data_IF_961335034941
#
_entry.id   IF_961335034941
#
_cell.length_a   1.000
_cell.length_b   1.000
_cell.length_c   1.000
_cell.angle_alpha   90.00
_cell.angle_beta   90.00
_cell.angle_gamma   90.00
#
_symmetry.space_group_name_H-M   'P 1'
#
loop_
_entity.id
_entity.type
_entity.pdbx_description
1 polymer ?
#
# COMPACT_ATOMS: atom_id res chain seq x y z
N UNK A 1 13.70 -9.25 -9.11
CA UNK A 1 12.24 -9.08 -8.45
C UNK A 1 12.26 -9.92 -7.81
N UNK A 2 11.72 -9.29 -6.63
CA UNK A 2 10.81 -10.27 -5.89
C UNK A 2 9.90 -10.88 -6.44
N UNK A 3 9.03 -11.89 -5.91
CA UNK A 3 8.12 -13.02 -6.84
C UNK A 3 6.91 -11.87 -6.20
N UNK A 4 6.94 -11.31 -5.05
CA UNK A 4 5.82 -10.94 -5.09
C UNK A 4 5.44 -9.86 -5.64
N UNK A 5 6.06 -8.95 -6.21
CA UNK A 5 6.11 -7.54 -6.79
C UNK A 5 6.02 -8.30 -8.22
N UNK A 6 6.71 -8.85 -8.88
CA UNK A 6 6.28 -9.51 -9.92
C UNK A 6 5.38 -9.99 -10.66
N UNK A 7 4.65 -10.47 -10.20
CA UNK A 7 3.46 -11.16 -10.29
C UNK A 7 2.47 -9.93 -10.12
N UNK A 8 2.98 -8.64 -9.57
CA UNK A 8 1.87 -7.10 -9.69
C UNK A 8 2.03 -6.96 -11.26
N UNK A 9 3.29 -6.45 -11.58
CA UNK A 9 3.89 -6.26 -12.90
C UNK A 9 3.40 -7.20 -14.12
N UNK A 10 3.30 -8.45 -13.80
CA UNK A 10 2.71 -9.61 -14.75
C UNK A 10 1.31 -9.44 -15.08
N UNK A 11 0.74 -9.10 -13.94
CA UNK A 11 -0.77 -8.74 -14.15
C UNK A 11 -1.05 -7.09 -14.29
N UNK A 12 -0.61 -6.33 -14.18
CA UNK A 12 -0.91 -5.10 -14.57
C UNK A 12 -0.47 -4.60 -16.16
N UNK A 13 0.08 -5.75 -16.74
CA UNK A 13 0.89 -5.79 -18.37
C UNK A 13 -0.40 -6.25 -18.62
N UNK A 14 -1.32 -6.67 -18.57
CA UNK A 14 -2.62 -7.60 -18.68
C UNK A 14 -3.59 -6.56 -18.86
N UNK A 15 -3.83 -5.56 -17.73
CA UNK A 15 -4.34 -4.61 -17.77
C UNK A 15 -4.26 -3.81 -18.69
N UNK A 16 -5.78 -2.96 -18.66
CA UNK A 16 -6.17 -1.62 -19.67
C UNK A 16 -5.38 -0.49 -19.22
N UNK A 17 -5.54 0.65 -19.41
CA UNK A 17 -4.89 1.55 -19.37
C UNK A 17 -5.85 2.66 -17.97
N UNK A 18 -7.21 2.41 -17.97
CA UNK A 18 -7.84 2.85 -16.99
C UNK A 18 -8.14 1.33 -15.66
N UNK A 19 -7.52 1.03 -14.63
CA UNK A 19 -7.96 0.06 -13.92
C UNK A 19 -9.61 0.08 -13.20
N UNK A 20 -9.46 -1.09 -13.93
CA UNK A 20 -11.53 -1.47 -12.92
C UNK A 20 -11.42 -1.79 -11.41
N UNK A 21 -12.20 -1.48 -10.71
CA UNK A 21 -12.58 -1.73 -9.55
C UNK A 21 -11.91 -2.54 -9.06
N UNK A 22 -12.00 -4.18 -9.71
CA UNK A 22 -12.07 -5.77 -9.44
C UNK A 22 -10.27 -5.83 -9.75
N UNK A 23 -9.51 -4.99 -10.46
CA UNK A 23 -8.17 -4.62 -10.53
C UNK A 23 -7.42 -3.88 -9.81
N UNK A 24 -8.14 -3.07 -9.39
CA UNK A 24 -7.55 -2.43 -8.02
C UNK A 24 -7.72 -3.07 -6.75
N UNK A 25 -8.43 -4.27 -6.84
CA UNK A 25 -8.93 -4.76 -5.54
C UNK A 25 -7.71 -5.85 -5.75
N UNK A 26 -7.85 -6.54 -6.37
CA UNK A 26 -6.38 -7.70 -6.52
C UNK A 26 -5.40 -7.12 -6.45
N UNK A 27 -4.75 -5.64 -6.71
CA UNK A 27 -3.21 -5.67 -6.86
C UNK A 27 -3.18 -4.86 -5.12
N UNK A 28 -4.67 -4.42 -4.44
CA UNK A 28 -4.50 -3.72 -3.16
C UNK A 28 -4.28 -5.21 -2.16
N UNK A 29 -5.22 -5.97 -2.52
CA UNK A 29 -5.02 -7.23 -1.30
C UNK A 29 -3.75 -7.61 -1.41
N UNK A 30 -3.00 -7.24 -2.50
CA UNK A 30 -1.58 -8.34 -2.72
C UNK A 30 -0.61 -7.20 -2.21
N UNK A 31 -0.44 -6.05 -2.23
CA UNK A 31 -0.01 -4.88 -1.25
C UNK A 31 -0.29 -5.00 0.00
N UNK A 32 -1.64 -5.50 0.68
CA UNK A 32 -1.74 -5.60 2.02
C UNK A 32 -1.34 -6.95 2.28
N UNK A 33 -0.93 -7.71 1.68
CA UNK A 33 -0.86 -9.02 2.33
C UNK A 33 0.65 -8.79 2.49
N UNK A 34 1.68 -7.85 1.34
CA UNK A 34 2.96 -7.89 2.16
C UNK A 34 3.04 -7.23 3.12
N UNK A 35 2.49 -5.91 3.57
CA UNK A 35 2.08 -5.04 4.59
C UNK A 35 1.99 -5.89 5.98
N UNK A 36 1.17 -6.84 6.04
CA UNK A 36 0.73 -8.16 6.74
C UNK A 36 2.33 -8.70 7.54
N UNK A 37 2.90 -9.09 6.69
CA UNK A 37 4.75 -9.89 7.08
C UNK A 37 4.87 -8.31 7.83
N UNK A 38 5.04 -7.71 7.87
CA UNK A 38 6.02 -6.08 8.70
C UNK A 38 5.06 -5.57 10.07
N UNK A 39 3.86 -6.37 9.84
CA UNK A 39 2.52 -5.32 10.96
C UNK A 39 3.38 -5.53 12.46
N UNK A 40 3.74 -6.82 12.39
CA UNK A 40 4.27 -7.81 13.69
C UNK A 40 5.29 -6.47 14.15
N UNK A 41 5.88 -5.88 13.53
CA UNK A 41 6.95 -4.80 13.53
C UNK A 41 6.52 -3.18 14.70
N UNK A 42 5.21 -2.79 14.44
CA UNK A 42 4.85 -2.13 14.81
C UNK A 42 4.02 -2.16 15.72
N UNK A 43 4.23 -0.89 16.28
CA UNK A 43 3.65 -0.81 18.10
C UNK A 43 2.27 0.40 17.84
N UNK A 44 2.56 1.24 16.58
CA UNK A 44 1.49 2.10 16.07
C UNK A 44 0.22 1.92 15.73
N UNK A 45 -1.04 2.17 16.73
CA UNK A 45 -2.55 1.97 16.35
C UNK A 45 -2.50 2.63 15.30
N UNK A 46 -2.19 3.77 15.40
CA UNK A 46 -2.78 4.27 13.65
C UNK A 46 -2.72 3.51 12.42
N UNK A 47 -1.27 2.98 12.15
CA UNK A 47 -0.73 2.87 11.16
C UNK A 47 -1.65 0.78 11.29
N UNK A 48 -1.95 0.35 11.90
CA UNK A 48 -2.63 -0.94 12.44
C UNK A 48 -3.99 -0.69 12.28
N UNK A 49 -5.01 0.70 12.24
CA UNK A 49 -6.35 1.12 12.01
C UNK A 49 -6.13 0.95 10.20
N UNK A 50 -4.99 2.07 10.04
CA UNK A 50 -5.38 2.24 8.73
C UNK A 50 -5.27 0.91 7.90
N UNK A 51 -4.22 0.14 8.51
CA UNK A 51 -4.80 -1.32 7.22
C UNK A 51 -5.91 -2.26 7.85
N UNK A 52 -6.23 -2.25 8.84
CA UNK A 52 -7.41 -2.50 9.03
C UNK A 52 -8.79 -1.92 8.41
N UNK A 53 -8.86 -1.09 8.28
CA UNK A 53 -9.93 -0.33 7.35
C UNK A 53 -9.44 -0.24 6.13
N UNK A 54 -8.22 -0.62 5.49
CA UNK A 54 -7.97 -0.49 4.33
C UNK A 54 -8.28 -1.69 3.73
N UNK A 55 -7.68 -2.75 4.43
CA UNK A 55 -7.76 -4.18 4.20
C UNK A 55 -9.48 -4.64 3.86
N UNK A 56 -10.43 -4.18 5.26
CA UNK A 56 -11.66 -4.34 4.92
C UNK A 56 -12.60 -4.17 3.95
N UNK A 57 -11.93 -3.06 3.72
CA UNK A 57 -12.55 -1.80 2.67
C UNK A 57 -12.12 -3.05 1.22
N UNK A 58 -11.03 -3.38 0.85
CA UNK A 58 -10.92 -3.84 -0.09
C UNK A 58 -11.25 -5.50 -0.13
N UNK A 59 -10.92 -6.03 1.28
CA UNK A 59 -12.08 -7.10 0.79
C UNK A 59 -13.26 -7.38 0.27
N UNK A 60 -14.25 -6.14 0.63
CA UNK A 60 -15.78 -6.03 0.88
C UNK A 60 -16.44 -5.42 0.02
N UNK A 61 -15.42 -4.23 -0.87
CA UNK A 61 -15.81 -3.11 -1.37
C UNK A 61 -16.91 -2.46 -0.84
N UNK A 62 -17.07 -2.56 0.75
CA UNK A 62 -17.55 -1.50 1.59
C UNK A 62 -17.73 -0.20 1.41
N UNK A 63 -18.40 0.70 0.82
CA UNK A 63 -18.42 1.80 0.75
C UNK A 63 -18.67 2.75 1.93
N UNK A 64 -19.31 2.49 3.64
CA UNK A 64 -19.15 2.37 4.60
C UNK A 64 -17.50 3.07 5.27
N UNK A 65 -16.27 2.43 4.58
CA UNK A 65 -15.09 2.55 4.41
C UNK A 65 -14.87 4.15 3.55
N UNK A 66 -14.99 5.24 3.49
CA UNK A 66 -14.53 6.37 2.48
C UNK A 66 -13.14 6.23 2.25
N UNK A 67 -12.52 5.68 1.20
CA UNK A 67 -11.22 5.87 1.07
C UNK A 67 -10.27 7.07 0.99
N UNK A 68 -11.04 8.25 0.69
CA UNK A 68 -10.99 9.37 0.05
C UNK A 68 -10.58 10.00 1.78
N UNK A 69 -11.12 10.39 2.76
CA UNK A 69 -11.17 9.63 4.54
C UNK A 69 -9.92 9.45 4.98
N UNK A 70 -9.90 7.89 4.49
CA UNK A 70 -8.60 7.42 4.81
C UNK A 70 -7.49 7.71 4.21
N UNK A 71 -7.27 7.88 2.84
CA UNK A 71 -6.18 8.64 2.11
C UNK A 71 -5.85 10.37 3.13
N UNK A 72 -6.42 10.19 3.44
CA UNK A 72 -6.27 11.91 4.37
C UNK A 72 -5.34 11.74 5.62
N UNK A 73 -6.44 10.91 6.48
CA UNK A 73 -5.74 10.44 7.48
C UNK A 73 -4.53 9.47 7.67
N UNK A 74 -4.34 8.75 6.50
CA UNK A 74 -2.76 8.63 6.65
C UNK A 74 -1.60 9.52 6.37
N UNK A 75 -2.01 10.49 5.31
CA UNK A 75 -1.22 11.40 4.81
C UNK A 75 -0.60 12.74 5.98
N UNK A 76 -1.88 12.96 6.95
CA UNK A 76 -1.36 13.38 8.23
C UNK A 76 -0.63 12.89 9.12
N UNK A 77 -1.15 11.31 9.23
CA UNK A 77 -0.19 10.49 10.16
C UNK A 77 1.24 10.96 9.57
N UNK A 78 1.45 10.44 8.08
CA UNK A 78 3.00 10.86 7.81
C UNK A 78 3.78 12.00 7.93
N UNK A 79 3.20 12.93 7.65
CA UNK A 79 3.41 14.21 8.04
C UNK A 79 3.58 14.33 9.13
N UNK A 80 3.03 14.04 10.34
CA UNK A 80 3.22 13.93 11.66
C UNK A 80 4.42 13.21 11.90
N UNK A 81 4.59 12.16 11.71
CA UNK A 81 5.47 10.93 12.06
C UNK A 81 6.67 11.17 11.29
N UNK A 82 6.92 11.25 10.26
CA UNK A 82 7.74 10.70 9.44
C UNK A 82 8.37 12.05 7.97
N UNK A 83 7.33 13.11 7.95
CA UNK A 83 7.46 14.14 7.16
C UNK A 83 8.32 13.00 5.17
N UNK A 84 9.57 13.38 4.85
CA UNK A 84 10.07 12.83 3.93
C UNK A 84 10.72 11.52 4.14
N UNK A 85 10.70 10.89 5.41
CA UNK A 85 11.77 10.70 5.91
C UNK A 85 11.16 8.76 5.82
N UNK A 86 12.22 7.88 4.92
CA UNK A 86 11.86 6.49 4.80
C UNK A 86 12.42 4.98 6.08
N UNK A 87 13.13 5.73 6.71
CA UNK A 87 14.35 4.52 7.52
C UNK A 87 14.07 4.36 8.61
N UNK A 88 12.34 3.87 8.40
CA UNK A 88 11.86 2.99 9.69
C UNK A 88 10.87 2.12 9.42
N UNK A 89 10.43 0.66 10.23
CA UNK A 89 9.18 0.02 9.81
C UNK A 89 7.83 0.56 9.21
N UNK A 90 7.79 1.20 10.35
CA UNK A 90 6.49 2.07 10.31
C UNK A 90 6.64 2.86 8.91
N UNK A 91 7.08 4.13 8.75
CA UNK A 91 7.48 4.67 7.35
C UNK A 91 7.04 3.66 6.29
N UNK A 92 7.66 2.69 6.09
CA UNK A 92 7.58 1.52 4.94
C UNK A 92 6.54 1.05 4.88
N UNK A 93 5.97 0.66 6.26
CA UNK A 93 4.15 0.31 6.34
C UNK A 93 3.70 1.22 5.97
N UNK A 94 3.68 2.76 6.28
CA UNK A 94 2.39 3.74 6.17
C UNK A 94 2.78 3.77 5.05
N UNK A 95 3.93 3.61 3.73
CA UNK A 95 4.12 4.02 2.58
C UNK A 95 3.36 3.16 1.48
N UNK A 96 3.38 1.97 1.50
CA UNK A 96 2.44 0.75 1.28
C UNK A 96 1.04 1.31 1.40
N UNK A 97 0.87 1.35 2.91
CA UNK A 97 -0.94 1.81 2.80
C UNK A 97 -1.38 3.09 2.24
N UNK A 98 -0.37 3.82 2.16
CA UNK A 98 -0.74 5.01 1.40
C UNK A 98 -0.81 5.06 -0.36
N UNK A 99 -0.15 3.83 -1.02
CA UNK A 99 -0.92 3.12 -2.14
C UNK A 99 -2.06 2.64 -1.96
N UNK A 100 -2.10 2.01 -1.26
CA UNK A 100 -3.60 1.33 -1.12
C UNK A 100 -4.92 2.07 -0.78
N UNK A 101 -4.79 3.13 -0.60
CA UNK A 101 -5.83 4.63 0.14
C UNK A 101 -6.02 5.39 -1.18
N UNK A 102 -5.23 4.95 -2.59
CA UNK A 102 -5.32 6.20 -3.71
C UNK A 102 -6.23 5.64 -4.54
N UNK A 103 -7.10 7.17 -5.18
CA UNK A 103 -7.71 6.88 -5.80
C UNK A 103 -8.05 6.75 -7.46
N UNK A 104 -6.70 6.49 -7.65
CA UNK A 104 -6.08 6.49 -8.81
C UNK A 104 -6.59 5.24 -10.09
N UNK A 105 -6.57 6.02 -11.04
CA UNK A 105 -7.07 4.41 -11.57
C UNK A 105 -6.00 4.43 -13.29
N UNK A 106 -5.47 5.15 -13.50
CA UNK A 106 -4.25 5.12 -14.26
C UNK A 106 -3.26 3.96 -14.26
N UNK A 107 -2.99 3.26 -14.93
CA UNK A 107 -1.99 1.92 -15.14
C UNK A 107 -0.42 2.46 -14.81
N UNK A 108 -0.16 3.81 -15.99
CA UNK A 108 1.29 4.76 -15.22
C UNK A 108 1.39 4.69 -13.85
N UNK A 109 0.52 4.90 -13.06
CA UNK A 109 0.25 5.65 -11.42
C UNK A 109 1.06 4.03 -10.98
N UNK A 110 0.19 2.76 -11.15
CA UNK A 110 0.75 1.34 -10.75
C UNK A 110 2.08 0.69 -10.87
N UNK A 111 2.26 0.97 -12.20
CA UNK A 111 3.83 0.76 -12.53
C UNK A 111 4.62 1.61 -11.75
N UNK A 112 4.49 2.60 -11.68
CA UNK A 112 5.52 3.94 -10.96
C UNK A 112 5.20 3.48 -9.39
N UNK A 113 4.36 3.07 -8.67
CA UNK A 113 3.73 2.85 -7.22
C UNK A 113 5.07 1.12 -7.21
N UNK A 114 4.77 0.17 -8.21
CA UNK A 114 5.80 -0.93 -7.91
C UNK A 114 6.89 -0.65 -8.08
N UNK A 115 7.32 0.52 -8.46
CA UNK A 115 8.80 0.82 -8.67
C UNK A 115 9.33 0.82 -7.57
N UNK A 116 8.43 1.80 -6.33
CA UNK A 116 9.03 2.55 -5.28
C UNK A 116 8.56 1.47 -4.09
N UNK A 117 7.20 0.51 -4.61
CA UNK A 117 6.59 -0.63 -3.17
C UNK A 117 8.42 -1.83 -3.47
N UNK A 118 8.78 -2.22 -4.34
CA UNK A 118 10.19 -2.85 -4.66
C UNK A 118 11.43 -2.11 -4.04
N UNK A 119 11.67 -0.12 -3.97
CA UNK A 119 12.31 0.37 -3.07
C UNK A 119 12.19 0.16 -1.51
N UNK A 120 11.06 -0.12 -1.25
CA UNK A 120 10.41 -0.18 0.07
C UNK A 120 10.79 -1.30 0.75
N UNK A 121 10.58 -2.48 0.07
CA UNK A 121 10.78 -3.84 0.55
C UNK A 121 12.29 -4.31 0.49
N UNK A 122 13.82 -3.37 -0.22
CA UNK A 122 14.58 -3.45 0.00
C UNK A 122 15.18 -2.34 1.08
N UNK A 123 14.55 -1.58 1.36
CA UNK A 123 14.93 -0.82 2.41
C UNK A 123 14.35 -1.76 4.00
N UNK A 124 13.49 -2.63 3.79
CA UNK A 124 13.31 -3.10 5.21
C UNK A 124 13.96 -4.33 5.37
N UNK A 125 14.60 -5.01 4.56
CA UNK A 125 15.34 -5.99 4.25
C UNK A 125 16.98 -5.64 5.05
N UNK A 126 16.86 -4.56 3.85
CA UNK A 126 18.38 -3.70 4.53
C UNK A 126 18.19 -3.47 6.19
N UNK A 127 16.95 -3.08 7.03
CA UNK A 127 16.87 -2.58 8.13
C UNK A 127 16.68 -4.46 9.12
N UNK A 128 16.75 -5.58 8.62
CA UNK A 128 16.83 -6.35 9.29
C UNK A 128 15.51 -7.32 9.26
N UNK A 129 14.16 -6.82 8.61
CA UNK A 129 13.04 -6.81 9.15
C UNK A 129 12.69 -7.93 8.15
#
# INVERSE_FOLDING_TARGET
MRVEIEELYDYLDQCDDELKINEKQFINLKILKIVERYLKHTKNEDIINIYNKSKYYWKTLDNQINLDELKESAWELNNKLFGITYNNIDAIILRFLLGTVDNNSNKDYFDQSFDFDDYLLDLAEQLGY
#
